data_IF_476076423451
#
_entry.id   IF_476076423451
#
_cell.length_a   1.000
_cell.length_b   1.000
_cell.length_c   1.000
_cell.angle_alpha   90.00
_cell.angle_beta   90.00
_cell.angle_gamma   90.00
#
_symmetry.space_group_name_H-M   'P 1'
#
loop_
_entity.id
_entity.type
_entity.pdbx_description
1 polymer ?
#
# COMPACT_ATOMS: atom_id res chain seq x y z
N UNK A 1 -30.53 -6.67 -12.55
CA UNK A 1 -29.84 -6.91 -11.21
C UNK A 1 -29.23 -5.79 -10.73
N UNK A 2 -29.78 -5.63 -8.87
CA UNK A 2 -29.34 -4.62 -8.42
C UNK A 2 -28.54 -4.13 -8.05
N UNK A 3 -27.91 -3.12 -8.73
CA UNK A 3 -26.50 -2.68 -8.78
C UNK A 3 -26.20 -2.35 -7.07
N UNK A 4 -25.18 -3.11 -6.70
CA UNK A 4 -24.31 -3.82 -5.14
C UNK A 4 -23.59 -1.78 -4.90
N UNK A 5 -23.78 -1.15 -3.64
CA UNK A 5 -23.46 -0.38 -3.60
C UNK A 5 -21.73 -0.46 -2.77
N UNK A 6 -21.20 0.10 -2.75
CA UNK A 6 -19.55 0.00 -1.98
C UNK A 6 -20.08 -0.32 -0.65
N UNK A 7 -19.34 -1.00 0.12
CA UNK A 7 -19.46 -0.80 1.39
C UNK A 7 -18.05 -1.26 2.57
N UNK A 8 -16.89 -1.16 1.52
CA UNK A 8 -15.52 -1.98 1.75
C UNK A 8 -14.68 -1.10 1.28
N UNK A 9 -13.94 -0.38 1.23
CA UNK A 9 -12.38 0.00 0.45
C UNK A 9 -11.24 -0.54 1.64
N UNK A 10 -10.89 -1.43 0.27
CA UNK A 10 -9.31 -1.74 0.75
C UNK A 10 -8.40 -0.89 0.18
N UNK A 11 -7.00 0.05 1.45
CA UNK A 11 -6.46 0.75 0.64
C UNK A 11 -4.86 -0.17 0.35
N UNK A 12 -4.18 0.01 -0.07
CA UNK A 12 -2.99 -0.39 -0.01
C UNK A 12 -2.22 1.01 1.02
N UNK A 13 -0.86 1.06 1.56
CA UNK A 13 -0.15 2.07 2.13
C UNK A 13 0.77 2.67 1.83
N UNK A 14 1.74 2.47 1.39
CA UNK A 14 2.97 3.41 0.87
C UNK A 14 2.51 3.38 -0.19
N UNK A 15 2.70 4.99 -0.82
CA UNK A 15 1.94 5.22 -2.26
C UNK A 15 0.73 5.82 -2.30
N UNK A 16 -0.51 4.93 -1.43
CA UNK A 16 -1.58 5.32 -1.31
C UNK A 16 -1.86 6.40 -0.44
N UNK A 17 -2.16 5.90 0.81
CA UNK A 17 -2.78 6.72 1.55
C UNK A 17 -1.35 7.40 2.48
N UNK A 18 -0.22 7.23 2.80
CA UNK A 18 0.96 7.54 2.90
C UNK A 18 2.37 8.00 1.96
N UNK A 19 2.94 8.90 2.10
CA UNK A 19 3.95 9.19 0.97
C UNK A 19 5.02 8.94 1.99
N UNK A 20 5.57 7.65 1.69
CA UNK A 20 6.76 7.50 2.81
C UNK A 20 7.55 6.77 1.99
N UNK A 21 8.33 7.09 0.48
CA UNK A 21 9.56 7.30 0.19
C UNK A 21 10.98 7.78 0.59
N UNK A 22 10.62 8.92 1.36
CA UNK A 22 11.63 9.26 1.65
C UNK A 22 12.80 8.41 3.04
N UNK A 23 11.27 8.12 3.94
CA UNK A 23 12.32 7.14 5.04
C UNK A 23 12.24 6.16 4.70
N UNK A 24 11.71 5.29 3.69
CA UNK A 24 12.38 3.86 3.11
C UNK A 24 13.41 4.30 2.36
N UNK A 25 13.52 5.31 1.65
CA UNK A 25 14.84 5.77 0.72
C UNK A 25 16.24 6.13 1.72
N UNK A 26 15.83 6.36 2.91
CA UNK A 26 16.72 6.64 4.28
C UNK A 26 17.12 5.68 4.83
N UNK A 27 16.49 4.90 5.09
CA UNK A 27 16.49 3.48 5.87
C UNK A 27 17.08 2.48 4.68
N UNK A 28 16.70 1.99 3.91
CA UNK A 28 17.53 1.54 2.84
C UNK A 28 19.25 2.04 2.50
N UNK A 29 19.24 3.00 2.11
CA UNK A 29 20.60 4.02 2.41
C UNK A 29 21.64 3.83 3.24
N UNK A 30 21.22 3.80 4.42
CA UNK A 30 21.67 3.40 5.62
C UNK A 30 22.00 2.06 5.92
N UNK A 31 21.19 1.03 5.70
CA UNK A 31 21.80 -0.32 5.18
C UNK A 31 22.76 -1.10 4.53
N UNK A 32 22.69 -0.17 3.00
CA UNK A 32 23.31 -0.20 2.17
C UNK A 32 24.77 0.45 2.74
N UNK A 33 25.14 1.35 3.50
CA UNK A 33 26.12 1.56 4.05
C UNK A 33 26.64 0.70 4.78
N UNK A 34 25.62 0.54 5.97
CA UNK A 34 26.07 -0.62 6.63
C UNK A 34 26.64 -1.70 6.34
N UNK A 35 26.31 -2.44 5.08
CA UNK A 35 26.60 -3.48 4.12
C UNK A 35 28.31 -3.02 3.32
N UNK A 36 28.76 -2.02 3.39
CA UNK A 36 29.81 -1.48 2.34
C UNK A 36 28.94 -1.65 0.65
N UNK A 37 28.06 -1.27 0.39
CA UNK A 37 27.61 -1.07 -0.91
C UNK A 37 27.18 0.63 -1.06
N UNK A 38 27.18 1.05 -2.18
CA UNK A 38 26.45 2.04 -2.55
C UNK A 38 25.15 2.57 -2.23
N UNK A 39 25.20 3.46 -1.65
CA UNK A 39 23.87 4.69 -1.87
C UNK A 39 23.07 4.78 -3.17
N UNK A 40 22.11 4.42 -3.13
CA UNK A 40 21.21 5.02 -4.16
C UNK A 40 20.44 6.16 -4.09
N UNK A 41 19.87 7.03 -5.43
CA UNK A 41 19.20 8.13 -5.23
C UNK A 41 17.66 8.29 -5.28
N UNK A 42 17.24 8.91 -4.28
CA UNK A 42 15.75 8.84 -3.60
C UNK A 42 14.71 8.52 -5.15
N UNK A 43 14.81 9.23 -6.30
CA UNK A 43 14.03 8.67 -7.27
C UNK A 43 14.03 7.20 -7.71
N UNK A 44 14.77 6.40 -7.31
CA UNK A 44 15.31 5.27 -8.03
C UNK A 44 14.83 4.57 -7.20
N UNK A 45 14.05 4.94 -5.82
CA UNK A 45 13.42 3.77 -4.51
C UNK A 45 11.67 3.99 -5.59
N UNK A 46 11.43 5.00 -6.06
CA UNK A 46 9.81 4.45 -6.61
C UNK A 46 9.47 3.49 -7.65
N UNK A 47 10.69 2.92 -8.12
CA UNK A 47 10.26 1.56 -8.95
C UNK A 47 11.18 0.21 -7.92
N UNK A 48 11.33 0.73 -6.66
CA UNK A 48 11.53 -0.52 -6.24
C UNK A 48 10.83 -0.82 -4.73
N UNK A 49 10.06 -0.04 -4.19
CA UNK A 49 9.01 -0.03 -3.43
C UNK A 49 7.97 -0.88 -3.79
N UNK A 50 7.06 -1.16 -2.81
CA UNK A 50 5.54 -1.73 -3.59
C UNK A 50 5.65 -3.38 -3.69
N UNK A 51 7.15 -3.98 -3.54
CA UNK A 51 6.60 -5.53 -3.96
C UNK A 51 7.07 -6.47 -2.27
N UNK A 52 7.54 -6.03 -1.37
CA UNK A 52 7.90 -6.28 -0.38
C UNK A 52 9.19 -5.79 0.18
N UNK A 53 9.67 -6.17 1.21
CA UNK A 53 11.00 -5.34 1.54
C UNK A 53 12.08 -6.88 0.83
N UNK A 54 12.20 -7.68 1.28
CA UNK A 54 13.29 -8.37 -0.06
C UNK A 54 13.47 -7.81 -1.15
N UNK A 55 12.74 -7.68 -2.20
CA UNK A 55 12.24 -7.02 -3.40
C UNK A 55 12.52 -5.61 -3.50
N UNK A 56 13.20 -4.97 -2.29
CA UNK A 56 13.29 -3.61 -2.06
C UNK A 56 14.89 -3.88 -1.73
N UNK A 57 15.43 -4.80 -1.19
CA UNK A 57 16.75 -4.97 -0.88
C UNK A 57 17.52 -5.76 -2.43
N UNK A 58 17.21 -6.60 -2.65
CA UNK A 58 17.50 -7.16 -3.93
C UNK A 58 17.82 -5.98 -5.24
N UNK A 59 16.58 -5.10 -5.63
CA UNK A 59 16.65 -4.07 -6.12
C UNK A 59 17.99 -2.92 -6.07
N UNK A 60 17.92 -2.71 -4.38
CA UNK A 60 18.83 -1.46 -3.96
C UNK A 60 19.95 -2.13 -4.15
N UNK A 61 20.59 -3.41 -3.89
CA UNK A 61 21.88 -3.79 -4.16
C UNK A 61 22.49 -3.96 -4.99
N UNK A 62 23.73 -4.04 -5.47
CA UNK A 62 24.61 -4.44 -6.51
C UNK A 62 24.53 -5.82 -7.14
N UNK A 63 24.22 -6.25 -8.44
CA UNK A 63 23.99 -7.14 -9.26
C UNK A 63 25.00 -8.50 -8.71
N UNK A 64 26.01 -7.97 -8.40
CA UNK A 64 26.80 -9.35 -7.87
C UNK A 64 26.58 -9.45 -6.41
N UNK A 65 25.77 -8.28 -6.05
CA UNK A 65 25.44 -8.32 -4.07
C UNK A 65 24.44 -8.73 -3.48
N UNK A 66 23.66 -9.92 -4.38
CA UNK A 66 22.31 -9.86 -4.31
C UNK A 66 22.04 -11.39 -3.86
N UNK A 67 22.85 -12.07 -3.16
CA UNK A 67 22.64 -13.37 -2.03
C UNK A 67 21.92 -13.07 -1.08
N UNK A 68 21.01 -14.08 -1.04
CA UNK A 68 20.39 -14.16 0.59
C UNK A 68 20.87 -14.02 1.79
N UNK A 69 22.34 -14.22 1.70
CA UNK A 69 22.68 -13.95 2.96
C UNK A 69 22.61 -12.05 2.93
N UNK A 70 22.92 -11.59 2.18
CA UNK A 70 23.42 -9.63 1.89
C UNK A 70 21.83 -9.23 1.78
N UNK A 71 20.76 -9.68 1.79
CA UNK A 71 19.78 -9.44 1.72
C UNK A 71 19.05 -9.55 3.57
N UNK A 72 19.35 -10.65 3.87
CA UNK A 72 19.41 -10.89 5.23
C UNK A 72 19.96 -10.14 6.27
N UNK A 73 21.34 -9.43 5.66
CA UNK A 73 22.29 -8.31 6.27
C UNK A 73 21.70 -6.92 5.97
N UNK A 74 21.30 -6.63 4.88
CA UNK A 74 20.49 -5.57 4.56
C UNK A 74 19.13 -5.33 6.09
N UNK A 75 18.50 -6.67 6.08
CA UNK A 75 17.09 -6.46 6.80
C UNK A 75 17.77 -6.16 8.24
N UNK A 76 19.15 -6.25 8.57
CA UNK A 76 19.04 -6.40 10.15
C UNK A 76 19.22 -5.04 10.01
N UNK A 77 19.73 -4.42 9.43
CA UNK A 77 20.57 -3.06 9.38
C UNK A 77 19.17 -1.96 9.28
N UNK A 78 18.63 -2.60 8.30
CA UNK A 78 16.94 -1.39 7.70
C UNK A 78 16.07 -1.55 9.02
N UNK A 79 15.69 -2.77 9.41
CA UNK A 79 14.20 -2.93 10.45
C UNK A 79 14.53 -1.93 11.29
N UNK A 80 15.78 -2.08 12.41
CA UNK A 80 16.03 -1.31 13.29
C UNK A 80 15.70 0.02 13.24
N UNK A 81 16.69 0.64 12.09
CA UNK A 81 16.69 2.33 11.76
C UNK A 81 14.86 2.48 10.88
N UNK A 82 14.61 1.70 10.70
CA UNK A 82 13.13 2.22 10.12
C UNK A 82 12.18 2.43 10.64
N UNK A 83 11.97 1.00 11.95
CA UNK A 83 11.58 1.31 13.02
C UNK A 83 11.24 2.87 13.87
N UNK A 84 12.34 3.27 14.10
CA UNK A 84 12.73 4.46 14.65
C UNK A 84 12.23 5.72 14.04
N UNK A 85 12.79 5.99 12.54
CA UNK A 85 12.53 6.52 11.52
C UNK A 85 11.71 6.81 11.01
N UNK A 86 10.92 5.70 10.88
CA UNK A 86 9.63 5.72 9.67
C UNK A 86 8.50 6.73 9.43
N UNK A 87 8.16 7.68 10.67
CA UNK A 87 7.53 8.89 10.63
C UNK A 87 8.88 10.56 10.91
N UNK A 88 9.89 9.90 10.30
CA UNK A 88 10.11 11.65 10.64
C UNK A 88 9.94 12.45 8.94
N UNK A 89 10.10 12.11 7.99
CA UNK A 89 9.48 12.62 6.95
C UNK A 89 8.42 12.11 6.45
N UNK A 90 7.51 10.67 6.70
CA UNK A 90 6.02 10.04 6.55
C UNK A 90 4.69 11.04 6.48
N UNK A 91 4.16 10.90 5.64
CA UNK A 91 2.88 11.84 5.52
C UNK A 91 2.11 11.79 5.14
N UNK A 92 0.67 11.34 5.38
CA UNK A 92 -0.94 11.22 4.56
C UNK A 92 -0.52 12.09 3.19
N UNK A 93 -0.86 11.95 2.17
CA UNK A 93 -1.20 12.64 0.84
C UNK A 93 -2.51 13.95 1.55
N UNK A 94 -2.01 14.60 0.39
CA UNK A 94 -3.08 15.69 0.55
C UNK A 94 -4.13 15.64 0.31
N UNK A 95 -5.46 15.59 0.97
CA UNK A 95 -6.93 15.04 1.25
C UNK A 95 -7.15 13.98 1.61
N UNK A 96 -6.23 12.95 2.02
CA UNK A 96 -6.15 11.44 2.47
C UNK A 96 -7.23 11.62 3.89
N UNK A 97 -7.09 12.28 4.53
CA UNK A 97 -7.78 12.27 6.06
C UNK A 97 -9.21 13.16 5.48
N UNK A 98 -9.30 13.92 4.93
CA UNK A 98 -11.11 14.60 4.57
C UNK A 98 -11.57 13.73 3.85
N UNK A 99 -10.97 12.79 2.99
CA UNK A 99 -11.82 11.71 2.17
C UNK A 99 -11.88 10.42 3.00
N UNK A 100 -11.40 10.36 4.24
CA UNK A 100 -11.60 9.07 5.10
C UNK A 100 -12.45 9.82 5.82
N UNK A 101 -12.49 11.01 6.59
CA UNK A 101 -13.56 11.37 7.14
C UNK A 101 -15.03 11.54 6.92
N UNK A 102 -15.49 11.61 5.26
CA UNK A 102 -16.29 11.36 4.59
C UNK A 102 -16.91 10.24 4.60
N UNK A 103 -16.30 9.62 3.92
CA UNK A 103 -16.57 7.97 3.76
C UNK A 103 -16.74 7.39 5.00
N UNK A 104 -16.25 7.84 5.96
CA UNK A 104 -16.65 7.08 7.33
C UNK A 104 -17.89 7.94 8.35
N UNK A 105 -18.08 8.86 7.57
CA UNK A 105 -19.78 9.16 7.93
C UNK A 105 -20.95 8.68 6.86
N UNK A 106 -20.00 8.26 5.86
CA UNK A 106 -20.86 7.72 5.07
C UNK A 106 -21.27 6.54 5.15
N UNK A 107 -20.47 5.49 6.07
CA UNK A 107 -20.62 3.80 6.67
C UNK A 107 -20.11 3.33 6.12
N UNK A 108 -19.04 4.02 5.10
CA UNK A 108 -18.44 2.89 4.63
C UNK A 108 -16.95 2.32 5.66
N UNK A 109 -17.07 1.85 5.23
CA UNK A 109 -15.94 0.47 5.81
C UNK A 109 -14.37 0.13 5.67
N UNK A 110 -13.22 0.44 6.12
CA UNK A 110 -11.98 0.55 5.62
C UNK A 110 -10.94 -0.58 6.02
N UNK A 111 -10.04 -1.00 5.04
CA UNK A 111 -9.08 -2.04 5.43
C UNK A 111 -8.01 -1.52 4.45
N UNK A 112 -6.62 -2.26 5.35
CA UNK A 112 -5.68 -2.00 4.46
C UNK A 112 -5.21 -3.39 3.89
N UNK A 113 -4.21 -3.16 2.88
CA UNK A 113 -3.99 -4.76 2.35
C UNK A 113 -2.46 -4.30 2.02
N UNK A 114 -1.05 -4.21 2.17
CA UNK A 114 0.01 -4.16 2.24
C UNK A 114 1.14 -5.08 1.99
N UNK A 115 1.83 -4.58 1.06
CA UNK A 115 2.98 -5.79 1.04
C UNK A 115 4.68 -5.07 1.78
N UNK A 116 4.30 -3.92 2.60
CA UNK A 116 4.90 -3.78 3.68
C UNK A 116 4.81 -4.83 4.76
N UNK A 117 6.06 -5.02 5.66
CA UNK A 117 5.66 -5.99 7.04
C UNK A 117 4.76 -5.86 8.01
N UNK A 118 3.96 -6.51 8.26
CA UNK A 118 2.96 -6.82 9.24
C UNK A 118 2.81 -4.91 10.52
N UNK A 119 4.17 -5.89 10.79
CA UNK A 119 4.10 -4.67 12.48
C UNK A 119 4.43 -3.25 11.99
N UNK A 120 5.30 -2.85 10.69
CA UNK A 120 5.54 -1.59 9.97
C UNK A 120 3.85 -1.09 9.72
N UNK A 121 3.46 -1.65 9.06
CA UNK A 121 1.41 -1.22 8.48
C UNK A 121 1.03 -0.97 9.51
N UNK A 122 0.89 -1.58 11.01
CA UNK A 122 0.53 -1.95 12.07
C UNK A 122 1.24 -0.19 12.60
N UNK A 123 2.35 0.05 12.76
CA UNK A 123 2.70 1.27 13.61
C UNK A 123 2.42 2.49 12.68
N UNK A 124 2.44 2.54 11.23
CA UNK A 124 1.85 3.76 10.63
C UNK A 124 0.49 3.91 10.64
N UNK A 125 -0.34 2.55 10.55
CA UNK A 125 -1.83 2.88 10.69
C UNK A 125 -2.19 3.71 11.88
N UNK A 126 -1.97 3.36 13.33
CA UNK A 126 -1.69 3.67 14.13
C UNK A 126 -1.35 4.62 14.48
N UNK A 127 -0.33 5.37 14.04
CA UNK A 127 0.37 6.65 14.09
C UNK A 127 -0.74 7.89 12.93
N UNK A 128 -0.98 7.70 11.81
CA UNK A 128 -1.44 8.81 10.86
C UNK A 128 -3.20 8.08 11.50
N UNK A 129 -3.43 7.56 11.61
CA UNK A 129 -4.89 6.57 11.02
C UNK A 129 -5.80 6.13 11.68
N UNK A 130 -5.44 6.22 13.51
CA UNK A 130 -5.50 5.39 14.62
C UNK A 130 -7.13 6.23 15.42
N UNK A 131 -7.48 7.03 14.49
CA UNK A 131 -8.55 7.65 15.06
C UNK A 131 -9.89 7.06 14.24
N UNK A 132 -10.12 6.59 12.77
CA UNK A 132 -10.30 4.98 12.07
C UNK A 132 -10.22 4.14 12.65
N UNK A 133 -11.96 3.16 12.48
CA UNK A 133 -12.01 1.66 12.72
C UNK A 133 -11.35 0.99 11.37
N UNK A 134 -10.00 0.89 11.36
CA UNK A 134 -10.12 0.12 9.78
C UNK A 134 -10.62 -1.68 10.46
N UNK A 135 -11.18 -1.99 9.75
CA UNK A 135 -11.60 -3.71 10.26
C UNK A 135 -10.88 -4.42 10.25
N UNK A 136 -9.84 -4.33 8.66
CA UNK A 136 -8.52 -5.35 8.89
C UNK A 136 -7.41 -4.27 8.53
N UNK A 137 -6.44 -4.58 9.27
CA UNK A 137 -4.89 -3.92 9.24
C UNK A 137 -3.82 -5.09 8.46
N UNK A 138 -3.45 -5.65 7.43
CA UNK A 138 -3.25 -6.76 6.83
C UNK A 138 -1.53 -5.90 5.84
N UNK A 139 -0.79 -6.59 6.71
CA UNK A 139 1.23 -6.55 5.81
C UNK A 139 1.59 -7.67 5.71
N UNK A 140 2.53 -7.84 4.86
CA UNK A 140 3.14 -8.95 5.00
C UNK A 140 3.08 -9.92 6.04
N UNK A 141 3.01 -11.42 6.18
CA UNK A 141 3.51 -11.93 6.90
C UNK A 141 4.10 -13.31 6.74
N UNK A 142 4.89 -14.18 6.96
CA UNK A 142 5.38 -15.21 6.97
C UNK A 142 4.42 -16.28 6.91
N UNK A 143 5.20 -16.76 5.54
CA UNK A 143 3.94 -18.11 5.08
C UNK A 143 2.70 -17.23 4.42
N UNK A 144 2.60 -16.51 4.34
CA UNK A 144 1.40 -15.63 3.46
C UNK A 144 2.07 -15.59 2.10
N UNK A 145 1.39 -15.54 0.70
CA UNK A 145 1.76 -14.96 -0.12
C UNK A 145 1.92 -13.56 -0.23
N UNK A 146 2.37 -13.09 -1.29
CA UNK A 146 2.29 -11.29 -1.14
C UNK A 146 1.64 -11.12 -2.51
N UNK A 147 0.60 -9.43 -2.02
CA UNK A 147 0.56 -9.01 -3.69
C UNK A 147 1.30 -9.15 -5.06
N UNK A 148 1.02 -9.43 -5.80
CA UNK A 148 -0.42 -9.65 -6.50
C UNK A 148 -1.39 -10.68 -5.83
N UNK A 149 -0.89 -11.78 -5.16
CA UNK A 149 -1.94 -13.06 -4.49
C UNK A 149 -2.95 -12.36 -4.25
N UNK A 150 -4.19 -12.52 -4.43
CA UNK A 150 -5.71 -12.11 -4.17
C UNK A 150 -5.76 -12.49 -2.50
N UNK A 151 -5.38 -13.64 -1.58
CA UNK A 151 -5.27 -14.07 -0.49
C UNK A 151 -5.41 -12.78 0.69
N UNK A 152 -4.91 -11.79 0.18
CA UNK A 152 -4.21 -10.62 1.44
C UNK A 152 -5.83 -9.77 1.09
N UNK A 153 -6.75 -9.65 0.12
CA UNK A 153 -8.06 -9.14 -0.14
C UNK A 153 -8.72 -9.79 0.56
N UNK A 154 -9.01 -11.20 0.32
CA UNK A 154 -9.97 -12.24 0.86
C UNK A 154 -10.07 -12.08 2.17
N UNK A 155 -8.90 -12.27 2.71
CA UNK A 155 -8.73 -11.81 4.69
C UNK A 155 -9.00 -10.31 4.90
N UNK A 156 -9.43 -9.59 3.87
CA UNK A 156 -9.36 -8.39 4.65
C UNK A 156 -11.06 -8.39 4.27
N UNK A 157 -11.68 -8.95 3.34
CA UNK A 157 -13.33 -9.14 3.61
C UNK A 157 -13.43 -9.87 4.81
N UNK A 158 -12.99 -10.83 5.92
CA UNK A 158 -12.93 -11.29 6.53
C UNK A 158 -13.74 -10.43 8.25
N UNK A 159 -13.15 -9.17 7.61
CA UNK A 159 -13.31 -7.86 8.77
C UNK A 159 -15.18 -7.64 8.71
N UNK A 160 -15.73 -7.97 7.51
CA UNK A 160 -16.74 -7.29 7.15
C UNK A 160 -17.82 -8.52 7.22
N UNK A 161 -18.49 -8.95 7.84
CA UNK A 161 -19.92 -10.43 7.38
C UNK A 161 -21.05 -10.23 6.30
N UNK A 162 -20.66 -10.91 5.90
CA UNK A 162 -21.78 -10.76 4.78
C UNK A 162 -21.55 -10.10 3.61
N UNK A 163 -20.12 -9.86 3.18
CA UNK A 163 -20.14 -8.78 2.34
C UNK A 163 -19.98 -9.30 0.93
N UNK A 164 -20.29 -9.10 -0.06
CA UNK A 164 -19.81 -9.45 -2.06
C UNK A 164 -18.52 -8.77 -2.34
N UNK A 165 -17.88 -9.28 -3.11
CA UNK A 165 -17.20 -8.81 -3.89
C UNK A 165 -17.43 -7.44 -4.71
N UNK A 166 -18.86 -7.54 -5.04
CA UNK A 166 -18.85 -6.12 -5.80
C UNK A 166 -19.15 -5.52 -4.97
N UNK A 167 -19.14 -5.37 -3.51
CA UNK A 167 -19.27 -4.27 -2.80
C UNK A 167 -17.98 -4.21 -2.20
N UNK A 168 -16.86 -4.40 -2.49
CA UNK A 168 -15.75 -4.36 -2.79
C UNK A 168 -14.74 -3.08 -3.08
N UNK A 169 -14.24 -2.19 -2.92
CA UNK A 169 -12.63 -2.01 -3.87
C UNK A 169 -11.81 -1.82 -3.45
N UNK A 170 -10.72 -2.34 -3.91
CA UNK A 170 -9.63 -1.97 -3.74
C UNK A 170 -8.88 -0.66 -4.54
N UNK A 171 -7.84 -0.11 -3.72
CA UNK A 171 -6.98 0.83 -4.23
C UNK A 171 -5.98 1.34 -3.81
N UNK A 172 -5.21 1.50 -4.53
CA UNK A 172 -3.41 1.42 -4.67
C UNK A 172 -2.98 2.29 -5.60
N UNK A 173 -1.83 2.72 -5.65
CA UNK A 173 -0.71 3.00 -6.51
C UNK A 173 0.10 2.24 -7.56
N UNK A 174 0.01 1.07 -7.54
CA UNK A 174 1.05 0.36 -8.78
C UNK A 174 0.17 -0.50 -9.49
N UNK A 175 0.85 -1.32 -10.23
CA UNK A 175 0.42 -2.48 -10.98
C UNK A 175 0.07 -3.75 -10.15
N UNK A 176 1.37 -3.81 -9.08
CA UNK A 176 0.75 -4.63 -8.18
C UNK A 176 -0.68 -4.45 -7.20
N UNK A 177 -1.02 -3.60 -6.91
CA UNK A 177 -2.27 -3.29 -6.40
C UNK A 177 -3.26 -3.20 -7.62
N UNK A 178 -3.14 -2.79 -9.01
CA UNK A 178 -4.22 -3.25 -9.90
C UNK A 178 -4.29 -5.17 -9.87
N UNK A 179 -2.97 -5.87 -10.55
CA UNK A 179 -3.46 -7.05 -10.28
C UNK A 179 -4.01 -7.72 -8.99
N UNK A 180 -3.53 -7.04 -8.19
CA UNK A 180 -4.01 -7.54 -6.58
C UNK A 180 -5.57 -7.68 -6.64
N UNK A 181 -6.66 -6.56 -7.01
CA UNK A 181 -8.12 -6.25 -7.21
C UNK A 181 -8.77 -7.51 -7.83
N UNK A 182 -7.72 -7.49 -9.75
CA UNK A 182 -8.43 -8.23 -10.36
C UNK A 182 -8.40 -9.75 -10.27
N UNK A 183 -7.27 -10.19 -9.82
CA UNK A 183 -7.02 -11.49 -9.00
C UNK A 183 -8.16 -11.67 -7.97
N UNK A 184 -8.51 -10.91 -7.33
CA UNK A 184 -9.24 -10.82 -6.18
C UNK A 184 -10.97 -10.76 -6.50
N UNK A 185 -10.65 -10.59 -7.73
CA UNK A 185 -12.64 -10.29 -8.60
C UNK A 185 -13.41 -9.19 -7.78
N UNK A 186 -12.49 -7.97 -7.81
CA UNK A 186 -12.88 -6.27 -7.11
C UNK A 186 -12.82 -5.65 -8.17
N UNK A 187 -13.54 -4.40 -7.14
CA UNK A 187 -13.13 -3.36 -8.44
C UNK A 187 -12.00 -2.58 -8.17
N UNK A 188 -11.57 -1.53 -9.05
CA UNK A 188 -9.78 -1.10 -8.60
C UNK A 188 -9.92 -0.22 -8.69
N UNK A 189 -9.55 0.98 -7.97
CA UNK A 189 -9.25 2.54 -7.87
C UNK A 189 -7.08 2.53 -8.09
N UNK A 190 -7.02 3.07 -9.32
CA UNK A 190 -6.03 3.90 -9.49
C UNK A 190 -6.03 4.91 -8.70
N UNK A 191 -4.38 5.14 -8.17
CA UNK A 191 -4.15 6.71 -7.66
C UNK A 191 -2.88 7.19 -8.34
N UNK A 192 -2.46 8.29 -9.01
CA UNK A 192 -1.71 9.34 -9.81
C UNK A 192 -0.83 10.12 -8.97
N UNK A 193 -1.14 9.91 -7.55
CA UNK A 193 -0.41 10.64 -6.79
C UNK A 193 0.89 9.83 -6.09
N UNK A 194 0.81 8.49 -6.22
CA UNK A 194 1.95 7.35 -5.81
C UNK A 194 2.94 7.06 -6.56
N UNK A 195 3.90 6.29 -6.79
CA UNK A 195 4.37 5.50 -6.85
C UNK A 195 5.03 5.05 -8.50
N UNK A 196 3.65 5.02 -9.05
CA UNK A 196 3.74 4.69 -10.54
C UNK A 196 3.02 5.57 -11.29
N UNK A 197 3.10 5.60 -12.70
CA UNK A 197 2.69 6.37 -13.32
C UNK A 197 1.36 5.81 -13.72
N UNK A 198 0.39 7.14 -14.51
CA UNK A 198 -0.55 6.95 -14.84
C UNK A 198 -1.33 5.90 -16.08
N UNK A 199 0.04 5.79 -16.96
CA UNK A 199 -0.22 4.77 -18.29
C UNK A 199 0.26 3.30 -17.26
N UNK A 200 0.98 3.16 -16.82
CA UNK A 200 0.82 1.82 -16.17
C UNK A 200 -0.78 1.48 -15.50
N UNK A 201 -1.04 2.14 -14.43
CA UNK A 201 -2.19 2.26 -13.98
C UNK A 201 -3.68 1.67 -15.21
N UNK A 202 -3.23 3.10 -15.76
CA UNK A 202 -3.93 2.63 -16.96
C UNK A 202 -4.11 1.25 -18.06
N UNK A 203 -2.96 1.02 -18.11
CA UNK A 203 -2.95 -0.63 -18.55
C UNK A 203 -4.15 -1.85 -18.26
N UNK A 204 -4.01 -1.48 -16.77
CA UNK A 204 -5.07 -3.02 -15.87
C UNK A 204 -6.31 -2.25 -16.08
N UNK A 205 -7.15 -1.47 -16.66
CA UNK A 205 -7.99 -0.68 -16.80
C UNK A 205 -9.03 -0.43 -15.76
N UNK A 206 -8.60 -0.27 -14.12
CA UNK A 206 -9.02 -0.17 -13.21
C UNK A 206 -10.60 0.69 -13.51
N UNK A 207 -11.61 0.68 -12.32
CA UNK A 207 -13.06 0.78 -12.72
C UNK A 207 -12.73 2.57 -12.57
N UNK A 208 -11.77 2.93 -11.93
CA UNK A 208 -11.20 4.65 -11.60
C UNK A 208 -10.06 4.70 -11.51
N UNK A 209 -9.89 5.96 -12.18
CA UNK A 209 -8.11 6.41 -11.77
C UNK A 209 -8.78 7.74 -11.30
N UNK A 210 -8.02 8.00 -10.20
CA UNK A 210 -7.88 9.29 -9.00
C UNK A 210 -7.40 10.38 -9.11
N UNK A 211 -6.77 11.08 -9.77
CA UNK A 211 -5.73 12.35 -9.96
C UNK A 211 -6.14 13.02 -7.94
N UNK A 212 -7.00 12.70 -7.33
CA UNK A 212 -7.02 13.64 -5.82
C UNK A 212 -7.76 12.74 -5.08
N UNK A 213 -7.79 12.54 -3.99
CA UNK A 213 -8.84 11.93 -2.89
C UNK A 213 -9.86 12.15 -2.84
N UNK A 214 -10.33 13.44 -3.13
CA UNK A 214 -11.85 13.79 -3.34
C UNK A 214 -12.67 13.16 -4.23
N UNK A 215 -12.40 13.11 -5.79
CA UNK A 215 -12.20 12.17 -7.02
C UNK A 215 -12.98 10.55 -6.20
N UNK A 216 -12.17 10.39 -5.56
CA UNK A 216 -12.50 8.46 -5.62
C UNK A 216 -14.27 8.62 -4.34
N UNK A 217 -13.81 9.94 -3.32
CA UNK A 217 -15.29 10.22 -2.14
C UNK A 217 -16.28 10.41 -3.28
N UNK A 218 -16.29 11.08 -4.08
CA UNK A 218 -17.40 11.11 -5.51
C UNK A 218 -17.78 10.36 -5.83
N UNK A 219 -16.80 9.28 -6.77
CA UNK A 219 -17.31 8.04 -7.23
C UNK A 219 -18.21 7.34 -6.13
N UNK A 220 -17.33 6.76 -5.24
CA UNK A 220 -17.77 6.35 -3.94
C UNK A 220 -19.83 6.51 -3.13
N UNK A 221 -19.34 7.43 -3.29
CA UNK A 221 -20.93 8.77 -2.97
C UNK A 221 -21.44 8.72 -3.85
N UNK A 222 -21.33 8.71 -5.10
CA UNK A 222 -22.05 8.63 -6.06
C UNK A 222 -22.78 7.14 -6.15
N UNK A 223 -21.66 6.28 -6.44
CA UNK A 223 -22.24 4.56 -6.41
C UNK A 223 -23.10 4.02 -5.27
N UNK A 224 -23.60 4.90 -4.07
CA UNK A 224 -24.40 4.32 -3.13
C UNK A 224 -25.97 4.97 -3.51
N UNK A 225 -26.06 6.14 -4.78
CA UNK A 225 -27.09 6.31 -5.00
C UNK A 225 -27.60 5.48 -5.94
#
# INVERSE_FOLDING_TARGET
MVKKMTRLIIFDLDGTLLDTIDDLAAACNHALTACGCPTRERDEYFMLVGRGIDNLFRGALPEDRRSSAMVDRMRSFFLPYYNEHSCDLTRPYEGITEMLDRLEAAGIRFAVASNKYQAGTEALIDRFFGKYGFVSILGQREGKPIKPDPQIVIEAMEGVPEISKEEVVYCGDSDVDMLTGINAGVRTIGVTWGFRTRDELLAHNPWLLAENPGEICEAILQDMK
#
